data_IF_790837561351
#
_entry.id   IF_790837561351
#
_cell.length_a   1.000
_cell.length_b   1.000
_cell.length_c   1.000
_cell.angle_alpha   90.00
_cell.angle_beta   90.00
_cell.angle_gamma   90.00
#
_symmetry.space_group_name_H-M   'P 1'
#
loop_
_entity.id
_entity.type
_entity.pdbx_description
1 polymer ?
#
# COMPACT_ATOMS: atom_id res chain seq x y z
N UNK A 1 -30.54 -10.05 -2.74
CA UNK A 1 -30.26 -10.33 -1.04
C UNK A 1 -29.30 -10.81 -0.86
N UNK A 2 -27.77 -11.00 0.25
CA UNK A 2 -26.91 -11.32 0.54
C UNK A 2 -27.31 -12.71 1.55
N UNK A 3 -26.66 -13.65 1.16
CA UNK A 3 -26.68 -15.02 1.55
C UNK A 3 -26.35 -14.91 2.99
N UNK A 4 -26.64 -15.99 3.53
CA UNK A 4 -26.23 -15.88 5.29
C UNK A 4 -24.57 -15.64 5.37
N UNK A 5 -24.14 -16.97 4.95
CA UNK A 5 -22.50 -16.86 4.67
C UNK A 5 -22.12 -15.21 4.47
N UNK A 6 -22.54 -14.84 3.58
CA UNK A 6 -21.85 -13.14 3.28
C UNK A 6 -22.05 -12.32 4.33
N UNK A 7 -23.72 -12.71 4.91
CA UNK A 7 -24.01 -11.56 6.07
C UNK A 7 -23.27 -12.09 7.45
N UNK A 8 -22.80 -13.17 7.60
CA UNK A 8 -21.52 -13.47 8.97
C UNK A 8 -20.54 -12.98 8.35
N UNK A 9 -20.02 -13.31 7.05
CA UNK A 9 -18.85 -12.61 6.46
C UNK A 9 -18.67 -10.97 7.28
N UNK A 10 -19.37 -10.21 6.10
CA UNK A 10 -19.67 -8.79 6.73
C UNK A 10 -19.66 -8.48 8.09
N UNK A 11 -20.46 -8.82 8.81
CA UNK A 11 -20.66 -8.60 10.41
C UNK A 11 -19.70 -8.96 11.26
N UNK A 12 -18.59 -10.11 10.51
CA UNK A 12 -17.15 -9.95 11.00
C UNK A 12 -16.34 -9.29 10.86
N UNK A 13 -16.38 -8.52 9.79
CA UNK A 13 -15.33 -7.22 9.05
C UNK A 13 -15.63 -5.97 9.84
N UNK A 14 -16.87 -6.12 10.01
CA UNK A 14 -17.55 -4.45 10.67
C UNK A 14 -17.40 -4.79 12.39
N UNK A 15 -17.32 -5.82 13.20
CA UNK A 15 -16.65 -6.50 13.98
C UNK A 15 -15.33 -6.33 14.83
N UNK A 16 -14.64 -6.14 13.74
CA UNK A 16 -12.63 -6.09 13.97
C UNK A 16 -12.78 -4.49 13.55
N UNK A 17 -12.00 -3.98 15.38
CA UNK A 17 -11.43 -2.63 15.23
C UNK A 17 -10.28 -2.91 14.25
N UNK A 18 -9.62 -1.37 14.43
CA UNK A 18 -8.48 -1.55 13.74
C UNK A 18 -7.26 -1.81 14.70
N UNK A 19 -6.34 -2.33 14.98
CA UNK A 19 -5.59 -2.91 15.33
C UNK A 19 -3.71 -2.74 14.67
N UNK A 20 -3.13 -2.95 15.39
CA UNK A 20 -1.41 -2.50 15.10
C UNK A 20 -1.06 -4.08 14.00
N UNK A 21 -0.26 -4.00 13.26
CA UNK A 21 0.13 -5.16 12.54
C UNK A 21 0.90 -6.11 13.17
N UNK A 22 0.86 -7.16 13.46
CA UNK A 22 1.35 -8.30 13.80
C UNK A 22 2.60 -8.33 14.20
N UNK A 23 3.58 -8.60 14.87
CA UNK A 23 5.27 -8.93 14.62
C UNK A 23 4.96 -10.27 13.56
N UNK A 24 5.79 -10.17 12.22
CA UNK A 24 6.99 -8.79 12.33
C UNK A 24 6.91 -7.81 11.51
N UNK A 25 5.75 -7.16 11.61
CA UNK A 25 5.38 -5.82 10.84
C UNK A 25 5.76 -4.93 11.45
N UNK A 26 6.45 -4.18 11.58
CA UNK A 26 6.53 -2.58 12.33
C UNK A 26 6.11 -1.72 11.60
N UNK A 27 5.52 -0.59 11.89
CA UNK A 27 5.06 1.20 11.66
C UNK A 27 6.86 1.49 11.23
N UNK A 28 6.91 2.42 9.46
CA UNK A 28 7.61 2.71 9.67
C UNK A 28 8.11 4.05 9.86
N UNK A 29 6.63 4.88 10.39
CA UNK A 29 6.63 6.16 11.16
C UNK A 29 5.66 6.16 11.95
N UNK A 30 5.70 6.82 13.17
CA UNK A 30 4.56 6.64 13.88
C UNK A 30 3.50 7.29 13.63
N UNK A 31 3.58 8.23 12.29
CA UNK A 31 2.11 8.75 11.59
C UNK A 31 2.40 8.58 10.25
N UNK A 32 1.41 8.79 9.63
CA UNK A 32 1.34 8.66 8.34
C UNK A 32 1.97 9.59 7.88
N UNK A 33 2.40 9.83 6.55
CA UNK A 33 2.91 10.57 5.81
C UNK A 33 2.04 11.55 5.17
N UNK A 34 1.91 12.94 5.39
CA UNK A 34 0.70 13.38 4.54
C UNK A 34 1.34 13.60 2.98
N UNK A 35 0.47 13.32 1.84
CA UNK A 35 1.10 13.38 0.64
C UNK A 35 -0.66 14.02 0.23
N UNK A 36 -0.59 15.33 -0.03
CA UNK A 36 -1.96 15.81 -0.69
C UNK A 36 -2.51 15.56 -2.09
N UNK A 37 -3.77 14.87 -2.33
CA UNK A 37 -3.80 14.78 -3.63
C UNK A 37 -3.34 13.26 -3.95
N UNK A 38 -3.10 12.39 -3.80
CA UNK A 38 -2.06 11.04 -4.20
C UNK A 38 -2.80 10.46 -4.78
N UNK A 39 -2.31 10.41 -6.31
CA UNK A 39 -2.92 9.94 -7.14
C UNK A 39 -2.53 7.77 -6.95
N UNK A 40 -1.43 7.63 -7.19
CA UNK A 40 -1.08 6.30 -6.57
C UNK A 40 0.65 6.11 -5.96
N UNK A 41 0.73 4.80 -6.26
CA UNK A 41 2.48 4.72 -5.69
C UNK A 41 3.14 3.29 -6.68
N UNK A 42 4.02 3.44 -6.02
CA UNK A 42 4.51 1.92 -7.21
C UNK A 42 6.01 1.83 -6.49
N UNK A 43 6.49 0.59 -6.34
CA UNK A 43 7.87 0.14 -5.47
C UNK A 43 8.62 -0.42 -7.06
N UNK A 44 9.96 0.62 -6.16
CA UNK A 44 11.40 0.10 -6.89
C UNK A 44 12.08 -0.57 -5.99
N UNK A 45 13.64 -0.37 -6.71
CA UNK A 45 14.51 -1.28 -5.78
C UNK A 45 15.56 0.07 -5.79
N UNK A 46 16.62 0.29 -4.74
CA UNK A 46 17.15 1.35 -4.79
C UNK A 46 18.56 0.06 -5.33
N UNK A 47 19.75 0.80 -6.79
CA UNK A 47 20.30 0.44 -7.14
C UNK A 47 21.53 0.09 -6.48
N UNK A 48 21.80 0.80 -5.45
CA UNK A 48 23.13 0.66 -4.84
C UNK A 48 22.89 -0.43 -3.56
N UNK A 49 21.91 -0.18 -2.42
CA UNK A 49 21.61 -0.67 -1.24
C UNK A 49 20.72 -1.53 -1.73
N UNK A 50 19.81 -2.26 -2.54
CA UNK A 50 18.77 -3.15 -3.32
C UNK A 50 17.27 -2.73 -2.12
N UNK A 51 17.66 -2.00 -1.26
CA UNK A 51 16.00 -1.23 -0.41
C UNK A 51 15.35 -1.16 -1.04
N UNK A 52 13.86 -1.28 -0.54
CA UNK A 52 12.77 -0.92 -1.32
C UNK A 52 12.66 0.48 -1.05
N UNK A 53 11.95 1.01 -2.22
CA UNK A 53 12.12 2.44 -2.54
C UNK A 53 10.30 2.67 -2.66
N UNK A 54 9.48 3.57 -2.47
CA UNK A 54 8.16 4.02 -2.78
C UNK A 54 8.05 5.12 -3.35
N UNK A 55 7.88 5.30 -4.71
CA UNK A 55 7.27 5.83 -5.32
C UNK A 55 6.02 6.58 -5.27
N UNK A 56 6.14 7.84 -5.00
CA UNK A 56 4.41 8.46 -4.89
C UNK A 56 3.94 9.72 -5.80
N UNK A 57 2.70 9.26 -6.62
CA UNK A 57 2.41 10.11 -7.65
C UNK A 57 1.18 11.04 -7.21
N UNK A 58 1.67 12.29 -6.79
CA UNK A 58 0.29 13.32 -6.37
C UNK A 58 -0.12 14.64 -7.78
N UNK A 59 -0.87 14.76 -7.28
CA UNK A 59 -1.39 16.35 -8.04
C UNK A 59 -0.69 17.26 -7.71
N UNK A 60 0.02 17.40 -6.73
CA UNK A 60 1.21 18.51 -6.39
C UNK A 60 2.54 17.90 -6.96
N UNK A 61 2.66 17.04 -7.52
CA UNK A 61 4.08 16.11 -8.39
C UNK A 61 4.49 15.21 -7.38
N UNK A 62 5.49 14.76 -8.05
CA UNK A 62 5.95 12.87 -7.42
C UNK A 62 6.99 13.35 -6.22
N UNK A 63 6.74 12.37 -5.62
CA UNK A 63 8.15 12.11 -4.15
C UNK A 63 8.26 10.46 -4.16
N UNK A 64 9.69 10.24 -4.20
CA UNK A 64 10.57 9.09 -3.82
C UNK A 64 11.10 9.07 -2.66
N UNK A 65 10.34 8.20 -1.84
CA UNK A 65 10.66 7.53 -0.08
C UNK A 65 11.39 6.26 -0.35
N UNK A 66 12.13 6.59 1.08
CA UNK A 66 13.06 4.77 1.49
C UNK A 66 11.93 4.16 2.08
N UNK A 67 11.63 2.69 1.85
CA UNK A 67 10.43 2.90 1.93
C UNK A 67 10.15 1.64 3.18
N UNK A 68 11.79 1.75 3.95
CA UNK A 68 12.02 1.14 5.23
C UNK A 68 12.11 2.27 6.72
N UNK A 69 12.53 3.80 6.04
CA UNK A 69 12.83 4.52 6.85
C UNK A 69 11.98 5.42 7.00
N UNK A 70 11.13 5.64 5.87
CA UNK A 70 10.07 6.93 5.12
C UNK A 70 10.88 8.16 4.88
N UNK A 71 11.78 8.04 4.81
CA UNK A 71 13.10 9.61 4.84
C UNK A 71 12.45 9.70 3.31
N UNK A 72 12.34 11.27 2.74
CA UNK A 72 11.81 11.52 1.29
C UNK A 72 13.19 11.83 0.36
N UNK A 73 13.87 10.94 -0.33
CA UNK A 73 15.01 10.50 -1.17
C UNK A 73 14.52 11.60 -1.85
N UNK A 74 13.81 11.68 -2.68
CA UNK A 74 13.54 12.87 -4.01
C UNK A 74 12.41 13.47 -4.40
N UNK A 75 12.33 14.31 -4.60
CA UNK A 75 10.92 14.76 -4.72
C UNK A 75 10.85 16.17 -6.16
N UNK A 76 10.46 15.64 -7.22
CA UNK A 76 9.68 16.41 -8.34
C UNK A 76 8.29 17.49 -8.37
N UNK A 77 8.21 18.02 -8.41
CA UNK A 77 7.20 19.22 -8.26
C UNK A 77 6.80 20.33 -9.26
N UNK A 78 7.20 19.81 -10.66
CA UNK A 78 6.90 20.08 -11.82
C UNK A 78 6.87 18.85 -12.99
N UNK A 79 6.60 17.48 -12.76
CA UNK A 79 6.94 16.62 -13.93
C UNK A 79 6.14 16.90 -14.97
N UNK A 80 6.75 16.43 -16.36
CA UNK A 80 6.53 16.49 -17.45
C UNK A 80 5.12 16.19 -17.71
N UNK A 81 3.85 16.92 -17.72
CA UNK A 81 2.62 16.70 -18.33
C UNK A 81 2.31 15.80 -18.64
N UNK A 82 2.77 15.44 -19.93
CA UNK A 82 2.74 14.40 -20.36
C UNK A 82 3.09 12.79 -20.39
N UNK A 83 3.89 12.87 -19.45
CA UNK A 83 4.36 11.44 -18.90
C UNK A 83 3.98 11.37 -17.20
N UNK A 84 3.52 12.35 -16.52
CA UNK A 84 3.61 12.79 -15.52
C UNK A 84 2.28 11.44 -14.22
N UNK A 85 1.16 11.22 -15.07
CA UNK A 85 0.11 11.04 -14.77
C UNK A 85 0.24 9.42 -15.45
N UNK A 86 -0.11 8.11 -14.52
CA UNK A 86 -0.02 6.91 -14.62
C UNK A 86 -0.64 6.32 -16.09
N UNK A 87 -1.98 7.41 -16.40
CA UNK A 87 -2.49 6.95 -17.13
C UNK A 87 -1.94 7.23 -18.55
N UNK A 88 -1.15 8.10 -18.92
CA UNK A 88 -0.40 9.19 -19.80
C UNK A 88 0.03 7.40 -20.57
N UNK A 89 0.27 6.04 -20.15
CA UNK A 89 0.51 5.31 -20.73
C UNK A 89 -0.01 3.51 -20.55
N UNK A 90 -0.45 2.93 -21.52
CA UNK A 90 -0.87 1.82 -21.46
C UNK A 90 -0.79 0.95 -20.34
N UNK A 91 0.79 1.00 -19.49
CA UNK A 91 0.71 -0.22 -18.45
C UNK A 91 1.21 0.65 -16.88
N UNK A 92 0.44 1.99 -17.04
CA UNK A 92 0.09 2.45 -15.80
C UNK A 92 1.80 3.17 -15.48
N UNK A 93 2.61 3.81 -15.95
CA UNK A 93 4.26 4.11 -15.32
C UNK A 93 4.25 5.31 -15.59
N UNK A 94 4.99 5.47 -14.19
CA UNK A 94 5.39 7.21 -14.22
C UNK A 94 7.17 7.06 -14.25
N UNK A 95 7.93 8.21 -15.08
CA UNK A 95 9.32 7.64 -14.69
C UNK A 95 9.66 8.60 -13.10
N UNK A 96 10.91 7.35 -13.25
CA UNK A 96 11.43 7.38 -11.86
C UNK A 96 12.43 8.62 -11.18
N UNK A 97 12.61 9.05 -9.82
CA UNK A 97 13.24 10.01 -9.72
C UNK A 97 14.64 9.62 -8.81
N UNK A 98 15.69 10.09 -8.74
CA UNK A 98 16.58 10.73 -8.10
C UNK A 98 17.60 9.29 -8.72
N UNK A 99 17.46 8.49 -7.33
CA UNK A 99 18.70 7.37 -7.50
C UNK A 99 17.76 6.12 -8.73
N UNK A 100 16.85 5.88 -8.85
CA UNK A 100 15.69 5.42 -9.92
C UNK A 100 15.51 6.41 -11.28
N UNK A 101 16.02 7.40 -11.39
CA UNK A 101 15.85 7.95 -12.62
C UNK A 101 16.27 7.16 -14.16
N UNK A 102 15.00 7.23 -15.03
CA UNK A 102 14.98 6.33 -16.02
C UNK A 102 14.96 4.83 -16.09
N UNK A 103 14.13 4.69 -14.72
CA UNK A 103 13.89 3.27 -14.76
C UNK A 103 12.10 3.70 -14.61
N UNK A 104 11.38 3.20 -15.40
CA UNK A 104 9.90 3.61 -15.16
C UNK A 104 9.44 2.42 -14.11
N UNK A 105 8.32 3.43 -13.19
CA UNK A 105 8.12 2.84 -11.94
C UNK A 105 6.49 2.25 -12.55
N UNK A 106 6.04 1.09 -12.02
CA UNK A 106 4.49 0.75 -12.39
C UNK A 106 3.60 1.48 -11.28
N UNK A 107 2.26 2.08 -11.31
CA UNK A 107 2.00 2.92 -10.35
C UNK A 107 0.27 1.98 -10.47
N UNK A 108 0.09 2.18 -8.74
CA UNK A 108 -1.16 1.44 -8.23
C UNK A 108 -2.04 2.50 -8.17
N UNK A 109 -2.96 2.71 -8.15
CA UNK A 109 -4.08 3.74 -7.39
C UNK A 109 -4.96 3.85 -8.24
N UNK A 110 -5.54 5.28 -8.63
CA UNK A 110 -6.55 5.88 -9.07
C UNK A 110 -6.81 5.89 -10.45
N UNK A 111 -5.97 5.00 -10.90
CA UNK A 111 -6.21 4.75 -12.35
C UNK A 111 -6.45 3.15 -12.48
N UNK A 112 -6.12 2.65 -11.40
CA UNK A 112 -5.53 1.28 -11.47
C UNK A 112 -4.64 0.29 -11.26
N UNK A 113 -4.30 -0.85 -11.85
CA UNK A 113 -3.19 -1.19 -11.65
C UNK A 113 -3.10 -1.75 -10.12
N UNK A 114 -2.18 -2.50 -9.29
CA UNK A 114 -1.88 -3.72 -8.29
C UNK A 114 -0.61 -3.35 -7.61
N UNK A 115 -0.69 -3.41 -6.58
CA UNK A 115 0.40 -4.16 -5.90
C UNK A 115 0.39 -5.66 -5.59
N UNK A 116 1.70 -6.27 -4.87
CA UNK A 116 1.31 -7.43 -4.47
C UNK A 116 0.69 -7.71 -3.45
N UNK A 117 -0.10 -8.65 -3.57
CA UNK A 117 -1.45 -9.09 -2.25
C UNK A 117 -0.54 -9.91 -1.47
N UNK A 118 0.53 -10.51 -1.76
CA UNK A 118 1.00 -12.00 -1.24
C UNK A 118 2.07 -11.61 -0.97
N UNK A 119 3.10 -12.70 -0.35
CA UNK A 119 4.43 -12.16 -0.05
C UNK A 119 4.95 -13.65 -0.37
N UNK A 120 5.80 -14.08 -0.30
CA UNK A 120 6.53 -16.02 -0.52
C UNK A 120 6.12 -16.33 0.55
N UNK A 121 6.63 -15.89 1.87
CA UNK A 121 6.64 -16.41 3.25
C UNK A 121 4.80 -16.30 3.63
N UNK A 122 4.24 -16.39 2.70
CA UNK A 122 2.76 -16.57 3.19
C UNK A 122 1.88 -15.87 4.22
N UNK A 123 2.25 -14.19 4.32
CA UNK A 123 1.24 -13.04 4.14
C UNK A 123 0.43 -12.40 3.26
N UNK A 124 -0.91 -12.62 3.36
CA UNK A 124 -1.64 -12.23 2.08
C UNK A 124 -2.50 -10.87 2.96
N UNK A 125 -2.61 -10.11 1.58
CA UNK A 125 -3.22 -8.99 1.99
C UNK A 125 -4.88 -8.70 1.28
N UNK A 126 -6.15 -8.12 1.99
CA UNK A 126 -7.30 -8.32 1.51
C UNK A 126 -7.30 -6.65 1.93
N UNK A 127 -8.34 -6.26 0.70
CA UNK A 127 -9.30 -4.65 0.62
C UNK A 127 -10.44 -5.70 0.86
N UNK A 128 -11.32 -5.07 1.58
CA UNK A 128 -12.53 -5.29 1.99
C UNK A 128 -13.49 -4.16 1.85
N UNK A 129 -14.72 -4.24 1.52
CA UNK A 129 -15.64 -3.03 1.56
C UNK A 129 -16.81 -3.52 2.39
N UNK A 130 -16.95 -3.80 3.57
CA UNK A 130 -18.42 -4.51 3.82
C UNK A 130 -19.40 -3.65 3.77
N UNK A 131 -18.84 -2.25 4.34
CA UNK A 131 -19.43 -0.91 4.24
C UNK A 131 -19.45 0.08 3.09
N UNK A 132 -19.24 -0.36 2.02
CA UNK A 132 -18.63 0.96 1.03
C UNK A 132 -19.35 1.84 1.79
N UNK A 133 -18.80 3.31 1.06
CA UNK A 133 -17.19 3.55 0.91
C UNK A 133 -15.90 2.80 2.03
N UNK A 134 -16.34 2.28 2.90
CA UNK A 134 -15.29 2.02 4.05
C UNK A 134 -14.44 1.34 3.77
N UNK A 135 -13.25 1.27 3.12
CA UNK A 135 -12.37 0.18 2.81
C UNK A 135 -11.67 -0.44 4.10
N UNK A 136 -11.29 -1.06 4.30
CA UNK A 136 -10.70 -2.08 5.44
C UNK A 136 -9.63 -3.35 4.91
N UNK A 137 -8.56 -2.45 4.98
CA UNK A 137 -7.25 -3.41 4.62
C UNK A 137 -7.23 -4.68 5.63
N UNK A 138 -7.20 -5.75 5.53
CA UNK A 138 -6.92 -6.71 6.33
C UNK A 138 -5.45 -7.59 5.58
N UNK A 139 -4.60 -7.97 6.79
CA UNK A 139 -3.28 -8.26 6.66
C UNK A 139 -3.77 -9.51 7.44
N UNK A 140 -3.26 -11.17 6.76
CA UNK A 140 -3.45 -12.28 7.38
C UNK A 140 -2.10 -12.57 7.48
N UNK A 141 -1.94 -13.71 8.50
CA UNK A 141 -0.84 -14.85 8.07
C UNK A 141 -1.20 -15.93 7.40
N UNK A 142 -0.51 -17.23 7.38
CA UNK A 142 -1.02 -18.40 6.74
C UNK A 142 -2.38 -18.75 6.04
N UNK A 143 -1.79 -17.63 4.66
CA UNK A 143 -2.23 -17.54 3.41
C UNK A 143 -4.07 -17.22 3.31
N UNK A 144 -4.73 -16.17 4.25
CA UNK A 144 -5.57 -15.39 4.26
C UNK A 144 -7.26 -15.88 4.21
N UNK A 145 -7.14 -17.16 5.83
CA UNK A 145 -7.98 -18.03 5.38
C UNK A 145 -9.11 -16.91 6.50
N UNK A 146 -8.94 -15.82 6.86
CA UNK A 146 -9.78 -15.10 7.71
C UNK A 146 -10.67 -15.74 8.64
N UNK A 147 -9.99 -17.11 9.23
CA UNK A 147 -11.02 -17.89 10.22
C UNK A 147 -10.46 -17.39 11.48
N UNK A 148 -11.68 -17.78 12.63
CA UNK A 148 -11.38 -17.24 14.12
C UNK A 148 -11.43 -16.03 14.10
N UNK A 149 -11.56 -15.50 15.73
CA UNK A 149 -11.35 -13.95 15.75
C UNK A 149 -10.04 -13.09 15.17
N UNK A 150 -10.35 -11.63 14.84
CA UNK A 150 -9.74 -11.08 14.46
C UNK A 150 -8.46 -11.23 15.49
N UNK A 151 -6.94 -10.71 15.49
CA UNK A 151 -6.13 -10.72 15.84
C UNK A 151 -5.28 -11.95 16.37
N UNK A 152 -5.61 -13.01 15.37
CA UNK A 152 -5.56 -14.44 15.25
C UNK A 152 -4.42 -14.51 14.32
N UNK A 153 -4.87 -14.74 13.38
CA UNK A 153 -4.26 -15.02 12.41
C UNK A 153 -4.73 -13.70 10.70
N UNK A 154 -5.45 -13.32 11.28
CA UNK A 154 -5.65 -11.84 10.60
C UNK A 154 -5.89 -10.63 11.29
N UNK A 155 -5.69 -9.51 10.57
CA UNK A 155 -5.58 -8.63 11.39
C UNK A 155 -6.04 -7.43 10.41
N UNK A 156 -6.70 -6.50 11.18
CA UNK A 156 -7.32 -5.23 9.90
C UNK A 156 -6.59 -4.19 10.53
N UNK A 157 -5.68 -3.95 9.34
CA UNK A 157 -4.64 -3.04 10.13
C UNK A 157 -4.51 -1.93 9.61
N UNK A 158 -5.70 -1.39 8.56
CA UNK A 158 -5.91 0.13 7.93
C UNK A 158 -7.67 -0.07 7.90
N UNK A 159 -8.43 1.56 7.98
CA UNK A 159 -9.33 1.74 8.02
C UNK A 159 -9.52 2.92 6.89
N UNK A 160 -9.96 2.77 6.28
CA UNK A 160 -10.67 3.93 5.14
C UNK A 160 -11.40 4.65 5.36
N UNK A 161 -11.41 5.65 6.45
CA UNK A 161 -12.74 6.24 7.06
C UNK A 161 -12.75 7.85 6.57
N UNK A 162 -11.82 8.73 6.40
CA UNK A 162 -11.78 9.73 6.14
C UNK A 162 -11.16 10.49 4.41
N UNK A 163 -10.46 9.37 3.86
CA UNK A 163 -9.48 9.58 3.12
C UNK A 163 -9.63 8.41 1.79
N UNK A 164 -10.49 8.71 0.65
CA UNK A 164 -10.70 7.24 -0.60
C UNK A 164 -9.37 6.12 -0.69
N UNK A 165 -9.21 4.96 -0.72
CA UNK A 165 -8.09 4.31 -0.74
C UNK A 165 -7.72 4.58 -2.21
N UNK A 166 -6.77 4.31 -2.36
CA UNK A 166 -5.65 4.40 -3.73
C UNK A 166 -4.76 3.48 -3.87
N UNK A 167 -4.42 2.55 -2.98
CA UNK A 167 -3.77 0.89 -3.10
C UNK A 167 -3.60 0.53 -2.15
N UNK A 168 -3.53 -0.76 -1.97
CA UNK A 168 -2.77 -1.25 -0.66
C UNK A 168 -1.84 -2.81 -1.05
N UNK A 169 -0.47 -2.85 -0.90
CA UNK A 169 -0.02 -4.03 -1.02
C UNK A 169 1.58 -3.81 -0.72
N UNK A 170 2.12 -5.19 -1.01
CA UNK A 170 3.64 -5.42 -0.89
C UNK A 170 4.26 -5.13 -1.51
N UNK A 171 5.79 -4.44 -1.39
CA UNK A 171 6.80 -4.10 -1.76
C UNK A 171 7.52 -5.64 -2.81
N UNK A 172 8.03 -5.70 -4.01
CA UNK A 172 7.93 -7.15 -4.57
C UNK A 172 9.21 -7.46 -3.66
N UNK A 173 10.04 -7.32 -2.90
CA UNK A 173 10.44 -8.06 -1.97
C UNK A 173 9.85 -8.84 -0.73
N UNK A 174 8.84 -8.59 -1.01
CA UNK A 174 7.60 -8.90 0.41
C UNK A 174 7.61 -8.02 2.34
N UNK A 175 9.05 -7.17 2.06
CA UNK A 175 9.47 -6.78 3.11
C UNK A 175 8.48 -5.50 3.76
N UNK A 176 7.84 -4.32 2.81
CA UNK A 176 7.70 -3.49 2.85
C UNK A 176 5.68 -3.49 2.43
N UNK A 177 5.28 -3.25 3.37
CA UNK A 177 3.81 -3.03 3.31
C UNK A 177 2.97 -1.80 2.98
N UNK A 178 2.91 -1.45 2.08
CA UNK A 178 2.05 0.26 1.81
C UNK A 178 0.38 0.46 1.64
N UNK A 179 0.41 0.98 2.06
CA UNK A 179 -1.32 1.65 2.20
C UNK A 179 -1.04 2.99 1.65
N UNK A 180 -2.40 3.72 1.31
CA UNK A 180 -2.08 4.96 0.04
C UNK A 180 -3.65 5.12 0.28
N UNK A 181 -4.00 6.47 0.76
CA UNK A 181 -5.12 7.09 0.71
C UNK A 181 -5.23 8.81 -0.38
N UNK A 182 -6.03 8.98 -0.81
CA UNK A 182 -6.24 10.28 -1.81
C UNK A 182 -5.37 10.96 -0.68
N UNK A 183 -4.79 11.25 0.48
CA UNK A 183 -4.26 12.31 0.93
C UNK A 183 -3.16 11.70 2.23
N UNK A 184 -2.69 10.05 2.31
CA UNK A 184 -1.67 10.10 3.17
C UNK A 184 -1.15 8.78 2.62
N UNK A 185 0.59 8.52 3.09
CA UNK A 185 1.25 7.03 2.51
C UNK A 185 1.07 6.32 4.00
N UNK A 186 1.21 5.25 4.29
CA UNK A 186 1.03 4.45 5.35
C UNK A 186 2.12 3.51 5.08
N UNK A 187 3.28 3.26 5.95
CA UNK A 187 3.88 1.75 5.30
C UNK A 187 4.20 1.35 6.40
N UNK A 188 4.34 -0.10 6.24
CA UNK A 188 5.22 -1.18 7.57
C UNK A 188 6.18 -1.68 7.02
N UNK A 189 7.34 -1.93 7.57
CA UNK A 189 8.55 -3.18 7.52
C UNK A 189 8.52 -4.52 8.21
N UNK A 190 9.25 -4.68 7.73
CA UNK A 190 9.83 -6.45 8.51
C UNK A 190 11.50 -6.67 7.89
N UNK A 191 12.06 -7.20 9.24
CA UNK A 191 13.39 -7.78 9.03
C UNK A 191 13.39 -8.78 8.39
N UNK A 192 14.63 -8.98 7.51
CA UNK A 192 15.01 -10.07 6.39
C UNK A 192 15.14 -10.85 7.66
N UNK A 193 14.16 -12.71 8.01
CA UNK A 193 14.63 -13.55 8.24
C UNK A 193 15.92 -14.10 7.24
N UNK A 194 16.81 -14.53 8.33
CA UNK A 194 18.27 -15.13 8.13
C UNK A 194 17.68 -16.64 8.34
#
# INVERSE_FOLDING_TARGET
>A
MITEYQQKLRERYLAATVMPAPEPWQPVMDRRTPVGGLLGVGFAVDPDSGQDLVMVVSSDGHGLFDAVTGEKIARDRDPDPETSTPDARPDLICPGLGPIAGVPVRIAGLFGGGLHSTTPDGWTLDVVSPEWPHDRVILSADGGSHKGPAGGTWWHVFHSDYSELRAAGFSPSGRTLAVATSSDLTLWTRPVHS
#
